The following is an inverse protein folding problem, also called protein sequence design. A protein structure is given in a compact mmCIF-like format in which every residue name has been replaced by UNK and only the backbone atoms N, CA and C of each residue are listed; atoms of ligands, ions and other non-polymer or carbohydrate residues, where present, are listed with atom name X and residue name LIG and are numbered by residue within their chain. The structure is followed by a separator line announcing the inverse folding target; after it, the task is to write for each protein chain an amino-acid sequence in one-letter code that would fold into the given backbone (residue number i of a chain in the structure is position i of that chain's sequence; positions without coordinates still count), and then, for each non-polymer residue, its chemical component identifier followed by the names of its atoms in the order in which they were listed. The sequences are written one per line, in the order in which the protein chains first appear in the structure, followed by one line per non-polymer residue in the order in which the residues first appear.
data_IF_782210198021
#
_entry.id   IF_782210198021
#
_cell.length_a   1.000
_cell.length_b   1.000
_cell.length_c   1.000
_cell.angle_alpha   90.00
_cell.angle_beta   90.00
_cell.angle_gamma   90.00
#
_symmetry.space_group_name_H-M   'P 1'
#
loop_
_entity.id
_entity.type
_entity.pdbx_description
1 polymer ?
#
# COMPACT_ATOMS: atom_id res chain seq x y z
N UNK A 1 -0.56 4.23 -10.25
CA UNK A 1 -0.71 5.65 -10.60
C UNK A 1 0.58 6.72 -10.51
N UNK A 2 0.97 6.99 -8.89
CA UNK A 2 1.74 7.67 -9.01
C UNK A 2 3.42 7.57 -9.57
N UNK A 3 3.51 6.37 -9.68
CA UNK A 3 4.87 6.39 -10.65
C UNK A 3 4.88 6.85 -11.92
N UNK A 4 3.40 6.74 -12.90
CA UNK A 4 3.11 7.08 -13.79
C UNK A 4 2.98 8.47 -14.05
N UNK A 5 2.38 9.08 -13.55
CA UNK A 5 2.21 10.42 -12.95
C UNK A 5 3.79 11.57 -12.91
N UNK A 6 4.46 10.51 -12.21
CA UNK A 6 6.38 11.49 -12.08
C UNK A 6 6.82 10.97 -13.44
N UNK A 7 6.72 9.91 -13.72
CA UNK A 7 7.34 9.54 -15.05
C UNK A 7 6.59 10.59 -16.34
N UNK A 8 5.08 10.59 -16.26
CA UNK A 8 5.05 11.93 -17.35
C UNK A 8 5.37 13.40 -17.17
N UNK A 9 5.64 13.66 -16.17
CA UNK A 9 5.82 14.92 -15.54
C UNK A 9 7.68 15.33 -15.72
N UNK A 10 8.32 13.74 -15.23
CA UNK A 10 9.91 14.61 -15.27
C UNK A 10 10.30 13.72 -16.82
N UNK A 11 9.62 12.61 -17.60
CA UNK A 11 10.01 12.35 -18.44
C UNK A 11 11.33 11.26 -18.58
N UNK A 12 11.34 10.86 -17.33
CA UNK A 12 12.74 9.70 -16.70
C UNK A 12 12.30 9.05 -15.69
N UNK A 13 12.63 7.61 -15.54
CA UNK A 13 12.23 6.66 -14.55
C UNK A 13 13.44 6.03 -13.76
N UNK A 14 14.05 6.91 -14.04
CA UNK A 14 15.50 7.04 -13.02
C UNK A 14 15.59 7.53 -11.98
N UNK A 15 15.35 6.83 -11.25
CA UNK A 15 15.31 7.42 -9.56
C UNK A 15 16.30 8.61 -9.11
N UNK A 16 17.92 8.31 -9.51
CA UNK A 16 18.72 9.07 -9.57
C UNK A 16 18.87 10.70 -9.99
N UNK A 17 17.88 10.48 -11.30
CA UNK A 17 17.83 12.40 -11.97
C UNK A 17 16.25 12.55 -11.30
N UNK A 18 15.34 12.02 -10.23
CA UNK A 18 14.93 12.67 -9.49
C UNK A 18 15.33 12.81 -7.82
N UNK A 19 14.61 13.89 -7.35
CA UNK A 19 14.99 14.67 -6.33
C UNK A 19 14.16 16.04 -5.88
N UNK A 20 13.49 15.72 -4.68
CA UNK A 20 12.39 17.04 -4.20
C UNK A 20 11.52 17.47 -5.02
N UNK A 21 10.98 16.25 -5.38
CA UNK A 21 9.27 16.34 -6.43
C UNK A 21 8.37 16.88 -5.61
N UNK A 22 8.70 17.01 -4.16
CA UNK A 22 7.63 17.56 -3.14
C UNK A 22 7.33 18.94 -3.05
N UNK A 23 7.92 19.54 -4.19
CA UNK A 23 7.96 20.99 -3.82
C UNK A 23 7.68 21.28 -5.15
N UNK A 24 7.49 20.73 -5.99
CA UNK A 24 6.90 21.22 -7.57
C UNK A 24 5.61 20.75 -7.52
N UNK A 25 5.88 18.88 -7.17
CA UNK A 25 4.56 18.44 -7.64
C UNK A 25 4.19 17.73 -5.78
N UNK A 26 3.51 19.15 -5.31
CA UNK A 26 3.09 18.42 -3.59
C UNK A 26 1.37 17.42 -3.90
N UNK A 27 0.82 17.34 -4.80
CA UNK A 27 -0.30 16.83 -4.42
C UNK A 27 0.18 15.68 -4.93
N UNK A 28 1.00 14.91 -5.71
CA UNK A 28 1.61 13.90 -6.05
C UNK A 28 2.31 13.50 -5.40
N UNK A 29 3.22 14.33 -4.40
CA UNK A 29 4.19 13.65 -3.30
C UNK A 29 3.33 13.50 -2.03
N UNK A 30 2.08 14.04 -1.92
CA UNK A 30 1.25 13.71 -0.56
C UNK A 30 0.24 12.47 -0.84
N UNK A 31 -0.18 12.42 -2.26
CA UNK A 31 -0.73 10.75 -2.57
C UNK A 31 0.02 9.85 -2.42
N UNK A 32 1.20 9.88 -2.72
CA UNK A 32 2.30 8.95 -3.06
C UNK A 32 3.00 8.57 -1.05
N UNK A 33 3.01 9.83 -0.19
CA UNK A 33 3.39 9.66 0.63
C UNK A 33 2.01 8.62 1.33
N UNK A 34 0.74 8.99 1.20
CA UNK A 34 0.28 8.20 1.54
C UNK A 34 0.00 6.83 1.07
N UNK A 35 0.03 6.51 0.41
CA UNK A 35 0.26 5.22 -0.53
C UNK A 35 1.43 4.40 -0.10
N UNK A 36 2.85 5.08 -0.08
CA UNK A 36 3.94 4.18 0.48
C UNK A 36 3.37 4.19 1.87
N UNK A 37 2.78 4.74 2.83
CA UNK A 37 2.33 4.45 3.92
C UNK A 37 1.55 3.28 4.39
N UNK A 38 0.63 3.20 3.45
CA UNK A 38 -0.51 2.03 3.16
C UNK A 38 0.19 0.79 3.08
N UNK A 39 0.84 1.09 1.66
CA UNK A 39 1.66 -0.29 1.46
C UNK A 39 2.67 -0.98 2.68
N UNK A 40 2.83 0.25 3.11
CA UNK A 40 4.04 -0.40 4.59
C UNK A 40 3.65 -0.71 6.06
N UNK A 41 2.19 -0.39 5.64
CA UNK A 41 0.95 -1.19 6.94
C UNK A 41 1.71 -0.45 7.92
N UNK A 42 1.47 1.13 8.25
CA UNK A 42 1.25 2.23 9.50
C UNK A 42 -0.22 1.51 9.65
N UNK A 43 -0.67 1.23 11.21
CA UNK A 43 -1.52 1.48 11.89
C UNK A 43 -2.98 1.93 11.47
N UNK A 44 -2.58 3.05 10.64
CA UNK A 44 -3.82 3.76 10.33
C UNK A 44 -4.35 3.62 8.57
N UNK A 45 -3.56 2.66 8.42
CA UNK A 45 -3.82 1.99 7.08
C UNK A 45 -4.51 0.50 6.73
N UNK A 46 -5.35 0.28 5.43
CA UNK A 46 -5.47 -1.20 5.42
C UNK A 46 -4.51 -2.04 5.18
N UNK A 47 -3.45 -1.56 4.81
CA UNK A 47 -1.98 -2.59 4.28
C UNK A 47 -1.72 -3.03 6.07
N UNK A 48 -2.09 -2.50 7.15
CA UNK A 48 -1.44 -2.98 8.07
C UNK A 48 -2.58 -4.31 8.63
N UNK A 49 -3.85 -3.81 8.77
CA UNK A 49 -4.76 -5.13 9.22
C UNK A 49 -4.44 -6.29 8.53
N UNK A 50 -4.40 -6.15 6.71
CA UNK A 50 -4.23 -7.16 6.14
C UNK A 50 -2.81 -8.42 6.84
N UNK A 51 -1.69 -7.33 6.81
CA UNK A 51 -0.43 -8.20 7.69
C UNK A 51 -0.62 -9.15 8.49
N UNK A 52 -1.40 -7.90 9.27
CA UNK A 52 -1.57 -8.54 10.86
C UNK A 52 -2.36 -9.90 11.09
N UNK A 53 -3.47 -10.58 10.42
CA UNK A 53 -4.22 -11.02 10.02
C UNK A 53 -3.64 -12.33 9.45
N UNK A 54 -2.69 -12.11 8.54
CA UNK A 54 -1.42 -13.15 8.14
C UNK A 54 -0.74 -13.78 8.99
N UNK A 55 -0.08 -12.95 9.87
CA UNK A 55 0.97 -13.36 11.08
C UNK A 55 -0.35 -14.07 11.99
N UNK A 56 -1.72 -13.38 12.51
CA UNK A 56 -2.35 -14.09 13.65
C UNK A 56 -2.76 -15.58 13.18
N UNK A 57 -2.96 -15.73 11.63
CA UNK A 57 -3.24 -16.79 10.83
C UNK A 57 -2.34 -17.61 11.06
N UNK A 58 -0.87 -17.58 10.68
CA UNK A 58 0.19 -18.31 10.64
C UNK A 58 0.65 -19.19 12.02
N UNK A 59 0.35 -18.02 13.06
CA UNK A 59 0.79 -18.45 14.54
C UNK A 59 -0.73 -19.31 14.95
N UNK A 60 -1.56 -19.06 14.70
CA UNK A 60 -2.43 -19.93 14.99
C UNK A 60 -2.66 -21.65 14.38
N UNK A 61 -1.69 -21.59 13.39
CA UNK A 61 -1.22 -22.81 12.76
C UNK A 61 -0.24 -23.38 12.64
N UNK A 62 0.15 -22.86 14.05
CA UNK A 62 1.25 -23.21 14.59
C UNK A 62 2.65 -23.27 13.69
N UNK A 63 2.77 -22.23 12.71
CA UNK A 63 3.47 -21.93 12.01
C UNK A 63 4.75 -21.00 12.19
N UNK A 64 4.93 -20.32 13.28
CA UNK A 64 6.04 -19.26 13.84
C UNK A 64 6.77 -18.97 13.02
N UNK A 65 8.25 -20.00 12.16
CA UNK A 65 9.07 -19.39 11.52
C UNK A 65 8.76 -18.77 10.27
N UNK A 66 7.73 -19.01 9.95
CA UNK A 66 6.80 -17.87 8.28
C UNK A 66 6.39 -16.92 9.11
N UNK A 67 5.59 -16.66 10.84
CA UNK A 67 5.17 -15.43 11.01
C UNK A 67 6.49 -14.62 11.18
N UNK A 68 7.33 -15.46 11.75
CA UNK A 68 8.75 -14.55 11.94
C UNK A 68 9.13 -14.14 10.41
N UNK A 69 9.57 -14.45 9.33
CA UNK A 69 9.44 -14.36 8.57
C UNK A 69 8.81 -13.20 7.67
N UNK A 70 7.40 -13.25 7.84
CA UNK A 70 6.32 -12.51 7.56
C UNK A 70 6.78 -10.65 8.26
N UNK A 71 6.93 -10.82 9.65
CA UNK A 71 7.44 -9.63 10.29
C UNK A 71 8.49 -9.44 9.74
N UNK A 72 9.52 -9.79 9.67
CA UNK A 72 10.66 -9.38 9.08
C UNK A 72 10.72 -8.61 7.69
N UNK A 73 9.94 -9.36 6.60
CA UNK A 73 9.68 -8.84 5.49
C UNK A 73 8.56 -7.15 5.28
N UNK A 74 7.34 -7.85 6.11
CA UNK A 74 6.92 -6.29 6.63
C UNK A 74 8.10 -5.08 6.94
N UNK A 75 8.83 -5.30 7.86
CA UNK A 75 9.79 -4.30 8.51
C UNK A 75 10.77 -3.84 7.49
N UNK A 76 11.37 -4.77 6.29
CA UNK A 76 11.90 -4.72 5.01
C UNK A 76 11.04 -3.66 4.48
N UNK A 77 9.75 -3.84 3.78
CA UNK A 77 9.21 -3.14 3.14
C UNK A 77 9.17 -1.83 3.64
N UNK A 78 9.14 -1.61 4.99
CA UNK A 78 8.95 -0.49 5.14
C UNK A 78 9.87 0.18 5.15
N UNK A 79 11.18 -0.15 5.59
CA UNK A 79 12.21 0.39 5.70
C UNK A 79 12.50 1.19 3.93
N UNK A 80 12.08 0.04 3.40
CA UNK A 80 12.38 0.38 1.75
C UNK A 80 11.59 1.53 0.92
N UNK A 81 10.32 1.59 1.03
CA UNK A 81 9.41 2.17 1.08
C UNK A 81 9.71 3.69 1.40
N UNK A 82 10.13 4.44 2.76
CA UNK A 82 10.33 5.00 3.56
C UNK A 82 11.92 6.03 2.71
N UNK A 83 12.64 4.89 2.67
CA UNK A 83 14.14 5.33 1.71
C UNK A 83 13.67 5.60 0.56
N UNK A 84 12.66 5.61 -0.05
CA UNK A 84 12.71 5.48 -1.67
C UNK A 84 11.80 6.88 -1.58
N UNK A 85 10.77 6.75 -0.93
CA UNK A 85 9.86 7.86 -0.57
C UNK A 85 10.72 9.25 -0.06
N UNK A 86 11.89 9.33 0.53
CA UNK A 86 12.57 10.06 1.15
C UNK A 86 13.47 10.92 -0.45
N UNK A 87 14.33 9.18 -0.64
CA UNK A 87 14.82 9.97 -2.19
C UNK A 87 14.22 10.37 -3.13
N UNK A 88 12.91 10.10 -3.54
CA UNK A 88 12.30 10.57 -4.79
C UNK A 88 11.76 11.82 -4.16
N UNK A 89 11.17 12.35 -3.09
CA UNK A 89 10.21 13.16 -2.87
C UNK A 89 10.91 14.17 -1.87
N UNK A 90 11.85 13.90 -0.47
CA UNK A 90 12.45 14.69 0.26
C UNK A 90 13.81 15.50 0.33
N UNK A 91 14.41 14.73 -1.40
CA UNK A 91 15.49 14.98 -1.53
C UNK A 91 15.87 16.78 -2.07
N UNK A 92 16.67 17.07 -2.28
CA UNK A 92 16.78 18.32 -2.85
C UNK A 92 16.39 18.01 -4.20
N UNK A 93 15.88 19.15 -5.05
CA UNK A 93 15.41 19.54 -6.02
C UNK A 93 16.41 19.62 -7.10
N UNK A 94 16.91 18.54 -8.26
CA UNK A 94 17.91 18.32 -8.77
C UNK A 94 17.36 19.56 -9.91
N UNK A 95 18.97 20.17 -10.56
CA UNK A 95 18.58 21.37 -11.37
C UNK A 95 17.55 20.38 -12.55
N UNK A 96 16.66 21.27 -13.55
CA UNK A 96 16.16 20.68 -14.51
C UNK A 96 14.48 20.55 -14.25
N UNK A 97 14.28 19.95 -13.05
CA UNK A 97 12.90 19.28 -12.48
C UNK A 97 12.47 21.09 -11.61
N UNK A 98 12.64 21.95 -12.36
CA UNK A 98 12.15 23.54 -11.55
C UNK A 98 10.63 24.04 -12.10
N UNK A 99 10.95 23.51 -13.53
CA UNK A 99 10.01 23.92 -14.17
C UNK A 99 8.82 22.98 -14.73
N UNK A 100 8.85 21.62 -14.17
CA UNK A 100 7.99 20.82 -14.31
C UNK A 100 6.86 21.71 -13.88
N UNK A 101 5.44 20.52 -13.84
CA UNK A 101 3.90 21.31 -13.39
C UNK A 101 3.40 19.68 -12.58
N UNK A 102 2.73 19.52 -12.27
CA UNK A 102 1.93 19.32 -11.23
C UNK A 102 1.15 18.40 -12.81
N UNK A 103 0.63 16.85 -12.24
CA UNK A 103 0.00 15.45 -13.40
C UNK A 103 -1.00 16.35 -13.78
N UNK A 104 -2.02 16.05 -14.41
CA UNK A 104 -2.97 16.35 -15.13
C UNK A 104 -4.13 16.09 -14.29
N UNK A 105 -5.04 17.35 -13.99
CA UNK A 105 -6.39 16.95 -13.09
C UNK A 105 -6.87 15.65 -12.81
N UNK A 106 -6.94 15.04 -14.14
CA UNK A 106 -7.44 13.49 -14.17
C UNK A 106 -6.90 12.83 -13.21
N UNK A 107 -5.78 12.59 -13.33
CA UNK A 107 -4.52 11.43 -12.54
C UNK A 107 -4.68 11.99 -11.68
N UNK A 108 -4.71 13.16 -10.89
CA UNK A 108 -4.63 13.77 -9.22
C UNK A 108 -5.56 13.78 -9.03
N UNK A 109 -6.99 13.49 -9.57
CA UNK A 109 -8.18 12.91 -9.22
C UNK A 109 -8.04 11.51 -8.80
N UNK A 110 -8.15 10.76 -9.29
CA UNK A 110 -7.83 9.03 -9.06
C UNK A 110 -6.51 8.68 -8.28
N UNK A 111 -5.51 9.38 -8.12
CA UNK A 111 -4.38 9.19 -6.56
C UNK A 111 -4.91 9.86 -5.90
N UNK A 112 -5.87 10.90 -5.30
CA UNK A 112 -6.66 11.16 -4.48
C UNK A 112 -7.89 10.13 -3.97
N UNK A 113 -8.67 9.92 -5.25
CA UNK A 113 -9.76 9.17 -4.44
C UNK A 113 -9.15 7.74 -4.27
N UNK A 114 -8.04 6.94 -4.74
CA UNK A 114 -7.53 5.99 -4.28
C UNK A 114 -6.93 6.09 -3.13
N UNK A 115 -6.16 7.12 -2.40
CA UNK A 115 -5.47 7.83 -1.24
C UNK A 115 -6.93 7.15 0.00
N UNK A 116 -7.86 8.25 -0.43
CA UNK A 116 -8.81 8.40 0.83
C UNK A 116 -9.65 6.66 1.23
N UNK A 117 -9.77 6.26 -0.24
CA UNK A 117 -10.36 5.19 0.21
C UNK A 117 -9.34 4.17 0.74
N UNK A 118 -8.04 3.59 0.38
CA UNK A 118 -6.80 3.40 1.28
C UNK A 118 -7.41 3.73 2.56
N UNK A 119 -7.10 5.27 3.04
CA UNK A 119 -7.46 5.53 4.74
C UNK A 119 -8.72 5.13 4.83
N UNK A 120 -9.95 5.75 4.38
CA UNK A 120 -11.29 4.90 4.59
C UNK A 120 -11.35 3.48 5.02
N UNK A 121 -10.91 2.72 4.10
CA UNK A 121 -10.92 1.38 4.59
C UNK A 121 -9.96 0.81 5.99
N UNK A 122 -9.08 1.75 5.94
CA UNK A 122 -7.88 1.53 7.24
C UNK A 122 -8.52 2.28 8.24
N UNK A 123 -9.35 3.34 8.52
CA UNK A 123 -10.01 4.08 9.79
C UNK A 123 -11.37 3.41 9.84
N UNK A 124 -12.38 3.10 9.14
CA UNK A 124 -13.15 2.14 9.43
C UNK A 124 -13.56 0.57 9.52
N UNK A 125 -11.66 -0.05 9.53
CA UNK A 125 -11.60 -1.19 9.38
C UNK A 125 -12.99 -2.28 10.18
N UNK A 126 -13.54 -1.90 11.29
CA UNK A 126 -14.31 -3.01 11.57
C UNK A 126 -15.41 -2.73 11.32
N UNK A 127 -16.40 -1.82 10.26
CA UNK A 127 -16.97 -2.16 9.46
C UNK A 127 -17.15 -3.04 8.23
N UNK A 128 -15.77 -2.75 7.74
CA UNK A 128 -15.39 -3.83 6.60
C UNK A 128 -15.46 -4.88 7.00
N UNK A 129 -14.69 -5.12 7.98
CA UNK A 129 -14.60 -6.96 8.86
C UNK A 129 -15.72 -7.52 8.43
N UNK A 130 -17.11 -6.99 8.91
CA UNK A 130 -18.14 -7.58 9.25
C UNK A 130 -18.31 -7.34 7.98
N UNK A 131 -18.59 -6.81 6.82
CA UNK A 131 -19.62 -6.97 5.82
C UNK A 131 -18.88 -7.85 4.85
N UNK A 132 -17.83 -7.60 4.63
CA UNK A 132 -16.92 -8.44 3.66
C UNK A 132 -16.14 -9.53 4.14
N UNK A 133 -15.60 -9.34 5.15
CA UNK A 133 -14.64 -10.66 5.81
C UNK A 133 -15.57 -11.97 6.33
N UNK A 134 -16.05 -11.78 7.69
CA UNK A 134 -16.98 -12.35 8.06
C UNK A 134 -17.57 -13.39 6.83
N UNK A 135 -18.75 -12.99 5.76
CA UNK A 135 -19.25 -13.63 4.70
C UNK A 135 -18.41 -14.71 3.70
N UNK A 136 -16.98 -13.90 3.31
CA UNK A 136 -16.06 -14.15 2.47
C UNK A 136 -15.39 -15.98 3.21
N UNK A 137 -14.82 -16.00 4.50
CA UNK A 137 -14.62 -16.36 5.46
C UNK A 137 -15.59 -18.05 5.75
N UNK A 138 -17.11 -17.43 5.78
CA UNK A 138 -18.21 -18.45 6.22
C UNK A 138 -18.37 -19.35 5.01
N UNK A 139 -18.37 -18.67 3.64
CA UNK A 139 -18.77 -19.40 2.39
C UNK A 139 -17.16 -20.45 2.26
N UNK A 140 -15.72 -19.83 2.02
CA UNK A 140 -14.36 -20.55 2.22
C UNK A 140 -14.38 -21.95 3.33
N UNK A 141 -14.95 -21.72 3.99
CA UNK A 141 -15.21 -22.67 5.40
C UNK A 141 -16.18 -23.97 5.18
N UNK A 142 -17.75 -23.20 4.34
CA UNK A 142 -18.59 -23.98 3.79
C UNK A 142 -17.77 -24.65 2.82
N UNK A 143 -17.24 -24.31 1.61
CA UNK A 143 -16.58 -24.98 0.45
C UNK A 143 -15.83 -25.82 0.85
N UNK A 144 -14.71 -25.58 2.11
CA UNK A 144 -14.23 -26.47 2.40
C UNK A 144 -14.33 -27.93 3.01
N UNK A 145 -15.64 -27.57 3.61
CA UNK A 145 -16.71 -28.55 4.16
C UNK A 145 -17.53 -29.24 2.80
N UNK A 146 -17.81 -28.68 1.82
CA UNK A 146 -18.70 -29.34 0.74
C UNK A 146 -17.69 -29.87 -0.02
N UNK A 147 -16.49 -29.74 0.12
CA UNK A 147 -15.29 -30.55 -1.07
C UNK A 147 -15.16 -31.77 -0.13
N UNK A 148 -14.78 -32.13 1.38
CA UNK A 148 -14.71 -32.97 1.71
C UNK A 148 -16.30 -34.10 1.92
N UNK A 149 -16.82 -33.75 2.06
CA UNK A 149 -18.39 -34.01 1.70
C UNK A 149 -18.75 -34.63 0.44
N UNK A 150 -18.02 -34.33 -0.59
CA UNK A 150 -18.23 -34.76 -1.90
C UNK A 150 -16.95 -35.78 -2.16
N UNK A 151 -15.94 -35.24 -2.04
CA UNK A 151 -14.60 -36.24 -2.03
C UNK A 151 -14.16 -37.27 -1.03
N UNK A 152 -15.18 -37.18 -0.06
CA UNK A 152 -14.22 -38.14 1.32
C UNK A 152 -16.02 -38.73 1.61
N UNK A 153 -16.21 -40.17 1.37
CA UNK A 153 -17.18 -41.12 2.20
C UNK A 153 -18.54 -40.79 2.46
#
# INVERSE_FOLDING_TARGET
MNSGAVEYSTGTRKLEKMGGLSKVMPVTGATSTIASLSISGIPPFNGFWSKLFIIIGLIQAGHFVLAVITILASVLTLAYYLRMQRYAFFGELKEGLEKIKEAPFLMGFSMIVLAIICLGVGILFYPVMKIVLEPAVEVLQEGIRYSSLVLGG
#
